data_IF_761737881968
#
_entry.id   IF_761737881968
#
_cell.length_a   1.000
_cell.length_b   1.000
_cell.length_c   1.000
_cell.angle_alpha   90.00
_cell.angle_beta   90.00
_cell.angle_gamma   90.00
#
_symmetry.space_group_name_H-M   'P 1'
#
loop_
_entity.id
_entity.type
_entity.pdbx_description
1 polymer ?
#
# COMPACT_ATOMS: atom_id res chain seq x y z
N UNK A 1 -23.25 4.34 7.33
CA UNK A 1 -22.52 3.26 7.21
C UNK A 1 -22.63 3.17 5.66
N UNK A 2 -21.33 3.13 4.76
CA UNK A 2 -21.68 3.10 3.09
C UNK A 2 -21.48 1.21 3.29
N UNK A 3 -22.31 0.88 2.66
CA UNK A 3 -22.74 -0.60 2.66
C UNK A 3 -21.98 -0.99 1.84
N UNK A 4 -20.83 -1.60 1.49
CA UNK A 4 -20.31 -2.50 0.28
C UNK A 4 -19.90 -3.97 0.61
N UNK A 5 -19.96 -4.77 -0.29
CA UNK A 5 -19.94 -5.91 -0.66
C UNK A 5 -18.80 -6.60 0.23
N UNK A 6 -18.57 -7.14 1.71
CA UNK A 6 -18.21 -7.67 2.60
C UNK A 6 -17.82 -8.62 2.29
N UNK A 7 -18.24 -9.65 1.72
CA UNK A 7 -18.81 -11.63 1.61
C UNK A 7 -17.33 -11.13 -0.05
N UNK A 8 -18.03 -10.37 -1.08
CA UNK A 8 -17.42 -10.11 -1.91
C UNK A 8 -15.89 -9.39 -1.92
N UNK A 9 -15.63 -8.82 -1.24
CA UNK A 9 -14.26 -8.19 -0.57
C UNK A 9 -13.30 -9.59 0.65
N UNK A 10 -14.20 -10.30 1.08
CA UNK A 10 -13.52 -11.94 1.20
C UNK A 10 -13.65 -12.86 0.26
N UNK A 11 -14.38 -13.05 -0.41
CA UNK A 11 -14.10 -14.05 -1.27
C UNK A 11 -12.77 -13.45 -2.02
N UNK A 12 -12.63 -12.32 -2.46
CA UNK A 12 -11.19 -12.04 -2.90
C UNK A 12 -9.77 -11.95 -2.35
N UNK A 13 -10.13 -12.19 -0.89
CA UNK A 13 -8.99 -12.01 -0.18
C UNK A 13 -8.78 -14.12 0.04
N UNK A 14 -9.85 -14.31 -0.25
CA UNK A 14 -10.13 -16.35 0.03
C UNK A 14 -9.59 -16.65 0.81
N UNK A 15 -10.48 -15.76 1.94
CA UNK A 15 -10.47 -15.95 3.79
C UNK A 15 -12.37 -16.18 4.00
N UNK A 16 -12.90 -16.84 4.62
CA UNK A 16 -14.20 -17.13 5.24
C UNK A 16 -14.28 -16.23 6.32
N UNK A 17 -15.16 -15.45 6.16
CA UNK A 17 -16.24 -14.76 7.29
C UNK A 17 -15.90 -15.33 8.82
N UNK A 18 -14.66 -14.46 9.99
CA UNK A 18 -14.57 -14.51 10.51
C UNK A 18 -15.97 -14.77 11.85
N UNK A 19 -16.37 -15.88 12.55
CA UNK A 19 -16.78 -15.81 13.35
C UNK A 19 -16.95 -14.34 15.25
N UNK A 20 -16.18 -13.94 14.76
CA UNK A 20 -15.75 -12.93 15.77
C UNK A 20 -14.57 -12.08 15.38
N UNK A 21 -14.33 -11.04 15.91
CA UNK A 21 -12.72 -9.86 15.87
C UNK A 21 -12.05 -10.60 16.55
N UNK A 22 -11.05 -11.94 16.07
CA UNK A 22 -10.30 -11.99 16.94
C UNK A 22 -8.62 -12.00 16.74
N UNK A 23 -7.88 -11.81 17.14
CA UNK A 23 -6.00 -11.58 16.82
C UNK A 23 -5.71 -12.90 15.50
N UNK A 24 -6.31 -14.20 15.32
CA UNK A 24 -6.16 -14.90 14.45
C UNK A 24 -6.70 -14.49 13.41
N UNK A 25 -7.79 -14.31 13.49
CA UNK A 25 -8.63 -13.72 12.11
C UNK A 25 -7.60 -12.51 11.66
N UNK A 26 -7.73 -11.33 12.54
CA UNK A 26 -7.05 -10.01 11.75
C UNK A 26 -5.67 -10.23 11.27
N UNK A 27 -4.60 -11.37 11.95
CA UNK A 27 -3.69 -11.62 11.08
C UNK A 27 -4.21 -12.62 9.77
N UNK A 28 -4.70 -13.23 9.70
CA UNK A 28 -5.08 -13.82 8.10
C UNK A 28 -5.51 -12.93 7.80
N UNK A 29 -6.57 -12.08 7.74
CA UNK A 29 -7.42 -10.64 6.84
C UNK A 29 -5.80 -10.04 6.58
N UNK A 30 -5.01 -9.31 7.41
CA UNK A 30 -4.21 -8.80 7.08
C UNK A 30 -2.90 -9.45 5.95
N UNK A 31 -2.46 -10.73 6.01
CA UNK A 31 -1.82 -11.55 4.84
C UNK A 31 -2.53 -11.82 3.90
N UNK A 32 -3.60 -11.68 3.94
CA UNK A 32 -4.20 -12.22 2.92
C UNK A 32 -4.75 -11.07 2.17
N UNK A 33 -4.72 -9.91 2.37
CA UNK A 33 -4.82 -8.29 1.74
C UNK A 33 -3.19 -8.02 1.49
N UNK A 34 -2.41 -7.81 1.67
CA UNK A 34 -0.58 -7.51 1.37
C UNK A 34 -0.31 -8.84 0.35
N UNK A 35 -1.05 -9.80 0.32
CA UNK A 35 -0.43 -11.20 -0.63
C UNK A 35 -1.56 -11.18 -1.95
N UNK A 36 -2.93 -10.02 -2.03
CA UNK A 36 -3.65 -10.71 -2.82
C UNK A 36 -4.07 -9.54 -3.51
N UNK A 37 -3.80 -8.40 -2.68
CA UNK A 37 -4.58 -6.75 -3.20
C UNK A 37 -3.12 -5.76 -3.60
N UNK A 38 -2.95 -6.05 -4.71
CA UNK A 38 -1.34 -5.28 -5.43
C UNK A 38 -1.66 -3.37 -4.55
N UNK A 39 -0.20 -3.05 -4.16
CA UNK A 39 -0.02 -1.68 -3.77
C UNK A 39 0.05 -0.75 -5.05
N UNK A 40 -0.86 0.20 -5.54
CA UNK A 40 -0.61 0.36 -7.07
C UNK A 40 -1.03 2.10 -7.71
N UNK A 41 -0.31 2.23 -8.53
CA UNK A 41 -0.61 3.87 -8.69
C UNK A 41 -1.36 3.64 -10.31
N UNK A 42 -1.77 2.66 -10.61
CA UNK A 42 -1.83 2.71 -13.05
C UNK A 42 -2.94 3.86 -13.02
N UNK A 43 -3.79 4.09 -12.47
CA UNK A 43 -5.29 4.74 -12.45
C UNK A 43 -4.51 6.37 -12.51
N UNK A 44 -3.84 6.97 -11.99
CA UNK A 44 -3.11 8.04 -11.86
C UNK A 44 -2.17 8.09 -13.45
N UNK A 45 -1.40 7.00 -13.58
CA UNK A 45 -0.99 7.09 -15.02
C UNK A 45 -1.59 6.72 -16.61
N UNK A 46 -2.81 6.05 -15.99
CA UNK A 46 -4.51 5.86 -17.21
C UNK A 46 -4.72 7.38 -17.24
N UNK A 47 -4.34 8.29 -16.47
CA UNK A 47 -5.12 10.19 -16.64
C UNK A 47 -6.87 9.47 -16.03
N UNK A 48 -7.01 8.81 -15.26
CA UNK A 48 -7.67 9.09 -14.41
C UNK A 48 -8.01 8.32 -12.75
N UNK A 49 -7.26 9.55 -12.04
CA UNK A 49 -7.57 9.19 -10.65
C UNK A 49 -8.83 9.52 -9.81
N UNK A 50 -8.84 7.75 -9.32
CA UNK A 50 -10.23 7.76 -8.56
C UNK A 50 -10.58 8.25 -7.27
N UNK A 51 -11.74 8.60 -6.87
CA UNK A 51 -11.75 9.03 -5.42
C UNK A 51 -11.46 7.90 -3.88
N UNK A 52 -11.07 8.60 -3.02
CA UNK A 52 -10.71 7.83 -1.58
C UNK A 52 -11.63 7.11 -1.09
N UNK A 53 -12.96 7.23 -1.72
CA UNK A 53 -14.08 6.75 -0.85
C UNK A 53 -13.98 5.60 -0.19
N UNK A 54 -14.59 4.76 1.13
CA UNK A 54 -14.02 3.84 1.49
C UNK A 54 -14.81 2.46 0.45
N UNK A 55 -15.96 2.59 0.43
CA UNK A 55 -16.75 1.99 -0.26
C UNK A 55 -16.38 1.95 -1.76
N UNK A 56 -16.30 2.71 -2.54
CA UNK A 56 -15.81 2.90 -4.10
C UNK A 56 -14.49 2.13 -4.02
N UNK A 57 -13.73 2.30 -2.89
CA UNK A 57 -11.98 1.87 -2.86
C UNK A 57 -12.61 -0.04 -2.81
N UNK A 58 -13.25 -0.33 -1.54
CA UNK A 58 -14.01 -1.88 -1.02
C UNK A 58 -14.17 -2.54 -3.25
N UNK A 59 -15.22 -1.70 -3.63
CA UNK A 59 -15.59 -2.25 -4.39
C UNK A 59 -14.89 -2.37 -6.05
N UNK A 60 -13.76 -1.03 -5.92
CA UNK A 60 -12.45 -1.37 -6.68
C UNK A 60 -11.25 -2.81 -6.75
N UNK A 61 -11.00 -2.70 -4.91
CA UNK A 61 -10.60 -4.19 -4.79
C UNK A 61 -11.28 -5.47 -4.94
N UNK A 62 -12.15 -5.56 -4.83
CA UNK A 62 -13.48 -6.91 -4.72
C UNK A 62 -13.41 -7.19 -6.25
N UNK A 63 -13.16 -5.61 -7.41
CA UNK A 63 -12.94 -6.18 -8.88
C UNK A 63 -11.66 -6.54 -9.29
N UNK A 64 -10.43 -6.83 -8.78
CA UNK A 64 -9.24 -7.21 -8.99
C UNK A 64 -7.91 -6.44 -8.86
N UNK A 65 -8.64 -4.80 -8.82
CA UNK A 65 -7.64 -3.62 -8.69
C UNK A 65 -7.60 -3.48 -7.26
N UNK A 66 -6.00 -2.62 -7.25
CA UNK A 66 -5.54 -2.12 -6.33
C UNK A 66 -5.63 -0.70 -6.12
N UNK A 67 -4.50 -0.40 -5.01
CA UNK A 67 -4.34 0.69 -4.98
C UNK A 67 -3.30 1.34 -4.10
N UNK A 68 -3.15 3.13 -4.27
CA UNK A 68 -2.50 3.73 -2.64
C UNK A 68 -2.57 3.73 -1.35
N UNK A 69 -2.04 4.07 0.12
CA UNK A 69 -2.59 4.42 0.86
C UNK A 69 -4.02 4.61 1.47
N UNK A 70 -4.65 5.37 0.77
CA UNK A 70 -5.82 5.81 0.92
C UNK A 70 -7.06 4.74 0.37
N UNK A 71 -6.81 4.57 -0.85
CA UNK A 71 -7.58 3.01 -0.86
C UNK A 71 -7.16 2.05 -0.59
N UNK A 72 -6.70 1.81 0.46
CA UNK A 72 -6.06 0.28 0.60
C UNK A 72 -6.63 0.35 1.96
N UNK A 73 -6.18 1.14 3.42
CA UNK A 73 -5.90 1.87 4.50
C UNK A 73 -7.77 1.85 4.70
N UNK A 74 -8.30 2.26 3.70
CA UNK A 74 -9.32 3.20 4.04
C UNK A 74 -10.94 1.79 3.76
N UNK A 75 -10.58 1.08 2.46
CA UNK A 75 -11.09 -0.09 2.45
C UNK A 75 -10.63 -0.89 3.17
N UNK A 76 -9.85 -1.39 4.00
CA UNK A 76 -9.59 -2.04 4.87
C UNK A 76 -9.91 -2.28 6.26
N UNK A 77 -9.78 -0.57 6.52
CA UNK A 77 -10.28 -0.12 7.88
C UNK A 77 -12.36 -0.17 7.92
N UNK A 78 -12.59 -0.25 6.67
CA UNK A 78 -14.21 -0.13 6.70
C UNK A 78 -14.58 -1.61 6.69
N UNK A 79 -13.20 -2.88 5.82
CA UNK A 79 -13.74 -4.29 5.90
C UNK A 79 -13.51 -4.69 7.86
N UNK A 80 -12.44 -4.08 8.45
CA UNK A 80 -12.33 -4.39 10.15
C UNK A 80 -13.67 -4.04 10.79
N UNK A 81 -14.11 -2.88 10.39
CA UNK A 81 -15.13 -2.01 10.99
C UNK A 81 -16.09 -3.08 10.46
N UNK A 82 -16.39 -3.46 9.59
CA UNK A 82 -17.68 -4.20 9.36
C UNK A 82 -18.00 -5.53 9.96
N UNK A 83 -17.03 -6.25 10.26
CA UNK A 83 -16.04 -7.36 10.62
C UNK A 83 -16.44 -7.33 12.45
N UNK A 84 -16.96 -6.52 13.08
CA UNK A 84 -16.78 -5.58 14.45
C UNK A 84 -15.32 -5.47 15.21
N UNK A 85 -14.61 -5.49 14.34
CA UNK A 85 -13.22 -4.68 15.20
C UNK A 85 -13.63 -2.88 15.28
N UNK A 86 -12.38 -2.55 16.84
CA UNK A 86 -12.22 -1.46 16.85
C UNK A 86 -11.08 -0.93 15.94
N UNK A 87 -11.51 0.14 14.82
CA UNK A 87 -10.67 0.53 14.41
C UNK A 87 -10.19 2.21 14.53
N UNK A 88 -9.06 2.49 14.55
CA UNK A 88 -9.31 3.98 14.65
C UNK A 88 -8.32 4.05 13.03
N UNK A 89 -8.59 5.60 12.24
CA UNK A 89 -7.76 6.52 11.40
C UNK A 89 -7.11 7.23 11.89
N UNK A 90 -5.71 7.16 11.16
CA UNK A 90 -4.74 8.24 11.87
C UNK A 90 -4.25 9.11 10.66
N UNK A 91 -4.05 10.04 10.98
CA UNK A 91 -3.24 10.84 9.89
C UNK A 91 -1.40 10.54 10.14
N UNK A 92 -0.92 10.19 9.06
CA UNK A 92 0.70 9.60 9.27
C UNK A 92 1.69 10.30 7.87
N UNK A 93 2.42 10.22 8.04
CA UNK A 93 3.67 10.31 7.07
C UNK A 93 4.52 10.00 6.45
N UNK A 94 4.93 9.67 5.40
CA UNK A 94 5.95 8.56 5.37
C UNK A 94 7.57 9.26 4.53
N UNK A 95 8.33 8.90 5.40
CA UNK A 95 9.74 9.50 5.17
C UNK A 95 10.14 8.55 4.05
N UNK A 96 10.34 8.89 3.16
CA UNK A 96 11.59 8.22 1.66
C UNK A 96 13.03 7.91 1.74
N UNK A 97 13.39 8.90 2.52
CA UNK A 97 15.22 9.46 3.25
C UNK A 97 15.28 9.47 4.22
N UNK A 98 16.41 9.40 5.32
CA UNK A 98 16.61 9.90 6.18
C UNK A 98 16.79 11.53 6.25
N UNK A 99 16.69 11.80 5.77
CA UNK A 99 16.64 13.57 5.23
C UNK A 99 15.49 13.75 5.19
N UNK A 100 14.82 13.40 4.94
CA UNK A 100 13.31 13.65 5.03
C UNK A 100 12.93 14.15 6.61
N UNK A 101 12.14 15.11 6.80
CA UNK A 101 11.27 15.30 8.19
C UNK A 101 10.66 14.66 8.41
N UNK A 102 10.72 14.10 9.81
CA UNK A 102 9.73 12.78 10.51
C UNK A 102 8.44 14.04 11.03
N UNK A 103 7.49 12.89 10.91
CA UNK A 103 6.14 13.95 11.17
C UNK A 103 5.18 13.10 10.61
N UNK A 104 3.93 13.62 10.82
CA UNK A 104 2.34 12.89 9.96
C UNK A 104 1.98 14.23 9.14
N UNK A 105 2.64 14.65 8.01
CA UNK A 105 2.67 15.34 6.75
C UNK A 105 0.75 15.01 6.31
N UNK A 106 0.74 13.88 6.42
CA UNK A 106 -0.82 13.76 5.68
C UNK A 106 -0.68 12.80 4.47
N UNK A 107 0.41 12.56 4.13
CA UNK A 107 0.36 11.83 2.92
C UNK A 107 0.21 10.23 2.72
N UNK A 108 0.18 9.76 4.11
CA UNK A 108 0.01 8.72 4.24
C UNK A 108 -1.58 8.88 5.26
N UNK A 109 -2.47 7.64 5.30
CA UNK A 109 -3.15 6.81 5.76
C UNK A 109 -2.31 5.46 6.76
N UNK A 110 -3.15 5.96 8.06
CA UNK A 110 -2.00 4.87 9.15
C UNK A 110 -3.87 4.17 9.62
N UNK A 111 -3.64 2.93 10.10
CA UNK A 111 -5.12 2.07 11.45
C UNK A 111 -4.22 1.60 12.24
N UNK A 112 -5.00 1.64 13.31
CA UNK A 112 -4.89 1.08 14.37
C UNK A 112 -6.20 0.57 14.93
N UNK A 113 -6.36 -0.76 15.36
CA UNK A 113 -6.93 -2.02 16.16
C UNK A 113 -6.86 -1.84 17.92
N UNK A 114 -7.82 -1.70 18.09
CA UNK A 114 -7.98 -2.15 19.72
C UNK A 114 -8.45 -3.53 19.75
N UNK A 115 -7.19 -4.38 20.26
CA UNK A 115 -7.97 -5.94 20.87
C UNK A 115 -7.21 -6.93 21.72
N UNK A 116 -7.28 -7.69 22.11
CA UNK A 116 -7.44 -8.30 23.88
C UNK A 116 -6.13 -7.36 24.55
N UNK A 117 -6.94 -6.24 24.77
CA UNK A 117 -6.15 -5.22 25.87
C UNK A 117 -5.28 -4.43 25.25
N UNK A 118 -4.59 -4.62 24.36
CA UNK A 118 -3.65 -3.80 23.14
C UNK A 118 -3.88 -3.11 21.86
N UNK A 119 -3.75 -2.56 21.63
CA UNK A 119 -3.42 -1.55 20.54
C UNK A 119 -2.45 -2.33 19.66
N UNK A 120 -2.75 -2.43 18.08
CA UNK A 120 -2.19 -2.83 16.75
C UNK A 120 -1.71 -1.87 15.89
N UNK A 121 -1.13 -1.48 15.28
CA UNK A 121 -0.49 -0.84 13.60
C UNK A 121 -1.14 -2.12 13.23
N UNK A 122 -2.09 -1.53 12.21
CA UNK A 122 -2.77 -2.51 10.78
C UNK A 122 -2.55 -1.53 9.83
N UNK A 123 -1.48 -1.91 8.81
CA UNK A 123 -1.52 -1.24 7.65
C UNK A 123 -1.15 -1.98 6.27
N UNK A 124 -1.81 -1.53 5.69
CA UNK A 124 -1.51 -2.43 4.08
C UNK A 124 -1.72 -1.53 2.91
N UNK A 125 -1.37 -0.19 3.26
CA UNK A 125 -1.72 0.35 2.53
C UNK A 125 0.18 1.30 2.62
N UNK A 126 1.10 0.67 3.22
CA UNK A 126 2.81 1.12 3.02
C UNK A 126 3.32 0.60 1.93
N UNK A 127 2.70 -0.36 0.80
CA UNK A 127 3.35 -1.19 -0.23
C UNK A 127 3.85 -2.42 0.38
N UNK A 128 5.46 -2.06 0.48
CA UNK A 128 6.47 -3.10 1.22
C UNK A 128 6.78 -3.31 2.19
N UNK A 129 5.68 -2.42 2.66
CA UNK A 129 5.67 -2.46 4.84
C UNK A 129 5.54 -3.67 5.55
N UNK A 130 4.79 -4.03 6.05
CA UNK A 130 4.72 -5.28 7.29
C UNK A 130 3.58 -6.51 6.64
N UNK A 131 3.88 -7.15 6.85
CA UNK A 131 3.07 -8.86 5.96
C UNK A 131 2.25 -8.85 7.51
N UNK A 132 2.19 -9.19 8.63
CA UNK A 132 1.32 -8.88 9.85
C UNK A 132 1.62 -7.80 10.58
N UNK A 133 0.31 -7.62 11.15
CA UNK A 133 0.00 -6.19 12.55
C UNK A 133 0.84 -6.22 13.09
N UNK A 134 1.72 -4.87 13.77
CA UNK A 134 2.44 -4.57 14.51
C UNK A 134 1.99 -4.62 15.94
N UNK A 135 2.33 -4.70 16.88
CA UNK A 135 2.02 -4.00 18.40
C UNK A 135 2.43 -2.34 18.53
N UNK A 136 1.82 -1.48 19.11
CA UNK A 136 2.03 -0.49 19.40
C UNK A 136 2.82 -0.22 20.54
N UNK A 137 3.91 -1.29 20.65
CA UNK A 137 4.74 -1.50 21.56
C UNK A 137 6.61 -1.32 21.07
N UNK A 138 7.39 -0.53 22.01
CA UNK A 138 8.08 -0.06 21.33
C UNK A 138 9.36 -1.21 21.30
N UNK A 139 9.88 -1.71 20.14
CA UNK A 139 10.94 -3.06 20.27
C UNK A 139 11.41 -2.97 18.52
N UNK A 140 11.83 -4.26 18.36
CA UNK A 140 11.95 -4.35 16.94
C UNK A 140 11.73 -5.54 16.49
N UNK A 141 11.11 -5.40 15.35
CA UNK A 141 9.86 -6.71 14.69
C UNK A 141 10.35 -7.22 13.38
N UNK A 142 11.21 -9.09 13.49
CA UNK A 142 11.32 -9.63 12.26
C UNK A 142 9.77 -10.14 11.51
N UNK A 143 9.74 -10.10 10.34
CA UNK A 143 8.64 -10.88 9.86
C UNK A 143 9.10 -11.37 8.12
N UNK A 144 9.33 -12.51 7.83
CA UNK A 144 10.11 -12.86 6.90
C UNK A 144 11.55 -12.61 6.80
N UNK A 145 12.12 -11.81 5.61
CA UNK A 145 13.24 -11.37 5.49
C UNK A 145 13.99 -9.72 5.99
N UNK A 146 12.43 -9.09 6.65
CA UNK A 146 12.60 -8.04 7.20
C UNK A 146 12.37 -7.84 8.56
N UNK A 147 13.14 -6.66 8.67
CA UNK A 147 13.42 -6.58 10.25
C UNK A 147 12.76 -4.60 10.31
N UNK A 148 11.84 -4.94 11.04
CA UNK A 148 10.93 -3.25 11.54
C UNK A 148 11.78 -2.66 12.77
N UNK A 149 11.12 -1.12 13.04
CA UNK A 149 10.90 -1.38 14.63
C UNK A 149 9.75 -0.11 14.77
N UNK A 150 9.38 -0.59 15.93
CA UNK A 150 8.21 0.90 16.33
C UNK A 150 8.82 1.26 17.70
N UNK A 151 8.78 2.96 17.82
CA UNK A 151 8.83 3.55 19.10
C UNK A 151 8.04 4.57 18.97
N UNK A 152 7.88 5.39 19.93
CA UNK A 152 6.87 6.64 20.18
C UNK A 152 7.47 7.57 19.65
N UNK A 153 6.83 8.63 18.53
CA UNK A 153 7.06 9.45 17.87
C UNK A 153 7.53 10.99 18.31
N UNK A 154 8.98 11.27 18.56
CA UNK A 154 9.45 12.41 18.74
C UNK A 154 8.82 13.70 17.95
N UNK A 155 8.55 13.57 17.01
CA UNK A 155 7.81 14.53 15.94
C UNK A 155 6.27 14.72 15.63
N UNK A 156 5.39 13.45 16.50
CA UNK A 156 4.47 13.48 17.14
C UNK A 156 4.37 13.25 18.21
N UNK A 157 3.92 13.95 19.38
CA UNK A 157 3.89 13.70 21.22
C UNK A 157 2.17 12.34 21.00
N UNK A 158 2.45 11.51 21.73
CA UNK A 158 1.68 10.62 21.83
C UNK A 158 1.41 9.61 20.47
N UNK A 159 2.05 9.80 19.53
CA UNK A 159 1.99 9.40 18.49
C UNK A 159 3.08 7.88 18.40
N UNK A 160 3.19 7.62 17.02
CA UNK A 160 4.36 6.27 16.61
C UNK A 160 5.22 6.37 15.46
N UNK A 161 6.35 5.87 15.72
CA UNK A 161 6.66 5.78 14.36
C UNK A 161 7.43 4.60 14.20
N UNK A 162 6.95 4.36 12.83
CA UNK A 162 7.44 2.53 12.04
C UNK A 162 8.52 3.32 11.42
N UNK A 163 9.91 2.00 11.58
CA UNK A 163 11.29 2.41 11.24
C UNK A 163 10.67 0.91 10.01
N UNK A 164 11.26 0.73 8.50
CA UNK A 164 11.45 0.22 7.69
C UNK A 164 12.65 -1.00 8.12
N UNK A 165 12.45 -2.09 7.19
CA UNK A 165 13.95 -2.56 6.82
C UNK A 165 14.50 -1.69 6.22
N UNK A 166 16.16 -1.43 5.80
CA UNK A 166 16.83 -0.70 5.15
C UNK A 166 16.47 -0.79 3.68
N UNK A 167 16.36 -2.42 3.43
CA UNK A 167 15.87 -2.93 1.88
C UNK A 167 14.76 -2.27 1.31
N UNK A 168 14.27 -1.55 2.08
CA UNK A 168 12.64 -0.74 1.90
C UNK A 168 12.56 -0.06 0.91
N UNK A 169 11.26 0.08 0.66
CA UNK A 169 11.07 1.61 -0.35
C UNK A 169 11.29 3.05 -0.04
N UNK A 170 10.74 3.32 1.35
CA UNK A 170 10.65 4.27 2.13
C UNK A 170 11.13 4.27 3.81
N UNK A 171 12.22 4.88 4.48
CA UNK A 171 12.58 4.71 6.02
C UNK A 171 11.83 4.60 6.87
N UNK A 172 10.95 5.38 6.73
CA UNK A 172 10.22 5.54 8.31
C UNK A 172 8.58 6.12 7.78
N UNK A 173 7.84 6.01 9.08
CA UNK A 173 6.44 6.31 9.16
C UNK A 173 5.73 7.29 10.44
N UNK A 174 5.80 8.18 10.62
CA UNK A 174 5.03 8.49 11.73
C UNK A 174 3.63 9.21 11.68
N UNK A 175 2.84 8.42 12.66
CA UNK A 175 1.66 8.91 12.87
C UNK A 175 1.08 9.74 14.13
N UNK A 176 0.40 10.14 14.07
CA UNK A 176 -0.44 11.23 15.04
C UNK A 176 -1.20 10.48 16.17
N UNK A 177 -1.22 10.89 17.25
CA UNK A 177 -2.39 9.82 18.08
C UNK A 177 -4.28 10.06 17.86
N UNK A 178 -4.45 11.03 17.38
CA UNK A 178 -5.65 11.72 16.91
C UNK A 178 -6.25 11.24 15.73
N UNK A 179 -7.81 10.37 16.36
CA UNK A 179 -8.26 9.84 15.48
C UNK A 179 -8.77 10.82 13.90
N UNK A 180 -9.04 10.72 12.71
CA UNK A 180 -9.40 11.50 11.82
C UNK A 180 -10.29 10.66 11.02
N UNK A 181 -10.95 11.59 10.23
CA UNK A 181 -12.11 10.91 9.37
C UNK A 181 -11.10 10.71 7.82
N UNK A 182 -11.72 9.82 7.00
CA UNK A 182 -11.05 9.53 5.58
C UNK A 182 -11.28 10.52 4.94
N UNK A 183 -11.89 11.89 5.00
CA UNK A 183 -11.71 12.25 4.03
C UNK A 183 -11.07 13.86 4.29
N UNK A 184 -10.61 13.59 5.58
CA UNK A 184 -9.18 14.63 5.61
C UNK A 184 -8.40 14.28 5.30
N UNK A 185 -7.94 13.57 3.92
CA UNK A 185 -7.06 13.52 3.12
C UNK A 185 -7.64 13.63 1.39
N UNK A 186 -8.50 14.14 1.34
CA UNK A 186 -9.37 14.24 0.13
C UNK A 186 -8.27 15.51 -0.77
N UNK A 187 -7.63 16.72 0.38
CA UNK A 187 -7.05 17.37 -0.77
C UNK A 187 -5.61 16.99 -0.92
N UNK A 188 -4.86 16.20 0.16
CA UNK A 188 -4.09 15.38 -0.24
C UNK A 188 -3.73 14.28 -1.45
N UNK A 189 -4.51 13.74 -1.32
CA UNK A 189 -4.87 12.37 -2.40
C UNK A 189 -4.94 13.22 -3.93
N UNK A 190 -5.37 14.35 -3.67
CA UNK A 190 -5.36 15.21 -5.02
C UNK A 190 -4.61 15.68 -5.32
N UNK A 191 -3.91 16.30 -4.82
CA UNK A 191 -2.18 16.65 -4.98
C UNK A 191 -1.30 15.59 -5.14
N UNK A 192 -1.06 14.41 -4.40
CA UNK A 192 -0.71 13.54 -4.78
C UNK A 192 -1.22 12.99 -6.48
N UNK A 193 -2.24 12.71 -6.33
CA UNK A 193 -2.83 11.97 -7.58
C UNK A 193 -1.99 12.96 -9.37
N UNK A 194 -2.30 14.44 -9.24
CA UNK A 194 -2.35 15.17 -10.32
C UNK A 194 -1.18 15.77 -9.73
N UNK A 195 -0.36 16.35 -8.87
CA UNK A 195 0.86 17.18 -9.17
C UNK A 195 1.92 16.50 -10.00
N UNK A 196 2.57 17.42 -10.88
CA UNK A 196 3.42 16.91 -11.89
C UNK A 196 5.02 16.89 -10.82
N UNK A 197 4.87 17.40 -9.67
CA UNK A 197 5.94 17.18 -8.69
C UNK A 197 5.62 15.76 -7.64
N UNK A 198 4.44 15.10 -7.81
CA UNK A 198 4.11 13.93 -7.04
C UNK A 198 5.12 12.83 -7.53
N UNK A 199 6.13 11.95 -6.89
CA UNK A 199 6.48 10.53 -7.01
C UNK A 199 4.99 9.98 -7.63
N UNK A 200 3.59 9.77 -7.35
CA UNK A 200 2.53 8.97 -8.25
C UNK A 200 2.67 9.37 -9.46
N UNK A 201 2.47 10.73 -9.69
CA UNK A 201 2.61 10.78 -11.36
C UNK A 201 3.79 10.35 -11.65
N UNK A 202 4.69 11.34 -11.63
CA UNK A 202 6.34 11.12 -11.96
C UNK A 202 6.51 9.20 -12.45
N UNK A 203 5.98 8.29 -11.22
CA UNK A 203 6.99 6.96 -11.60
C UNK A 203 6.09 6.07 -10.99
N UNK A 204 5.19 4.87 -12.11
CA UNK A 204 4.42 3.73 -11.93
C UNK A 204 5.16 3.01 -10.93
N UNK A 205 4.19 2.14 -9.82
CA UNK A 205 4.40 1.17 -9.32
C UNK A 205 3.66 0.04 -8.53
N UNK A 206 3.80 -0.71 -9.22
CA UNK A 206 2.79 -1.97 -8.41
C UNK A 206 3.87 -2.93 -7.35
N UNK A 207 3.53 -3.08 -6.36
CA UNK A 207 3.82 -3.70 -5.24
C UNK A 207 2.81 -4.72 -4.67
N UNK A 208 3.21 -5.81 -4.63
CA UNK A 208 3.08 -6.98 -3.91
C UNK A 208 3.99 -7.83 -2.34
N UNK A 209 3.51 -7.82 -1.70
CA UNK A 209 3.76 -8.74 -0.49
C UNK A 209 3.82 -10.38 -0.22
N UNK A 210 4.78 -11.03 0.25
CA UNK A 210 4.48 -12.31 0.72
C UNK A 210 5.62 -12.66 1.91
N UNK A 211 5.02 -13.94 2.57
CA UNK A 211 5.76 -14.05 3.20
C UNK A 211 6.75 -14.28 3.87
N UNK A 212 7.44 -13.92 2.33
CA UNK A 212 9.15 -14.16 2.06
C UNK A 212 9.36 -12.77 1.54
N UNK A 213 9.07 -12.14 0.88
CA UNK A 213 9.54 -11.41 0.28
C UNK A 213 8.56 -10.06 -0.50
N UNK A 214 9.35 -9.51 -0.99
CA UNK A 214 8.37 -8.57 -1.59
C UNK A 214 8.61 -8.72 -3.24
N UNK A 215 7.39 -8.36 -4.05
CA UNK A 215 7.63 -8.00 -5.71
C UNK A 215 7.79 -6.20 -5.86
N UNK A 216 8.50 -5.96 -6.46
CA UNK A 216 7.91 -4.03 -6.92
C UNK A 216 8.47 -4.28 -7.70
N UNK A 217 7.49 -3.59 -8.90
CA UNK A 217 8.08 -3.17 -10.53
C UNK A 217 7.65 -1.82 -10.25
N UNK A 218 8.61 -1.00 -10.77
CA UNK A 218 9.08 0.61 -10.58
C UNK A 218 9.14 0.75 -12.03
N UNK A 219 8.49 1.42 -12.98
CA UNK A 219 8.30 1.71 -13.90
C UNK A 219 8.84 0.15 -14.70
N UNK A 220 9.65 0.13 -15.18
CA UNK A 220 9.98 -1.10 -16.04
C UNK A 220 11.05 -1.84 -15.51
N UNK A 221 11.35 -1.19 -14.20
CA UNK A 221 12.15 -2.39 -13.28
C UNK A 221 11.37 -3.24 -11.98
N UNK A 222 11.33 -4.28 -13.00
CA UNK A 222 10.89 -5.67 -11.62
C UNK A 222 11.93 -6.22 -11.11
N UNK A 223 11.82 -5.71 -9.44
CA UNK A 223 12.72 -6.23 -8.07
C UNK A 223 11.79 -7.19 -7.70
N UNK A 224 12.63 -8.64 -6.78
CA UNK A 224 12.09 -8.91 -5.94
C UNK A 224 13.05 -8.89 -4.68
N UNK A 225 12.63 -8.84 -3.57
CA UNK A 225 13.22 -8.56 -2.53
C UNK A 225 13.11 -9.61 -1.51
N UNK A 226 13.84 -10.52 -1.22
CA UNK A 226 13.81 -11.52 -0.12
C UNK A 226 15.10 -11.79 0.95
N UNK A 227 15.01 -13.09 1.39
CA UNK A 227 16.46 -13.58 2.11
C UNK A 227 17.71 -14.25 1.57
N UNK A 228 17.67 -14.19 -0.26
CA UNK A 228 18.78 -13.76 -0.66
C UNK A 228 19.16 -12.99 -1.19
N UNK A 229 18.53 -11.86 -0.92
CA UNK A 229 18.82 -10.55 -1.16
C UNK A 229 17.88 -9.85 -2.03
N UNK A 230 18.33 -8.96 -3.24
CA UNK A 230 17.67 -8.49 -4.34
C UNK A 230 17.69 -9.02 -5.28
N UNK A 231 16.58 -9.24 -6.26
CA UNK A 231 17.47 -9.88 -7.74
C UNK A 231 16.48 -8.65 -8.77
N UNK A 232 17.29 -8.23 -9.69
CA UNK A 232 16.80 -7.22 -10.19
C UNK A 232 16.41 -7.56 -12.01
N UNK A 233 15.15 -6.98 -12.36
CA UNK A 233 15.59 -7.06 -13.99
C UNK A 233 14.87 -5.89 -14.67
N UNK A 234 15.09 -5.84 -15.66
CA UNK A 234 14.63 -4.38 -16.64
C UNK A 234 13.19 -5.19 -17.66
N UNK A 235 12.04 -4.59 -17.77
CA UNK A 235 11.01 -5.51 -18.72
C UNK A 235 10.59 -4.65 -19.53
N UNK A 236 11.70 -5.06 -21.30
CA UNK A 236 11.59 -3.92 -22.50
C UNK A 236 10.51 -4.15 -23.10
N UNK A 237 9.48 -5.32 -23.15
CA UNK A 237 8.86 -5.57 -24.16
C UNK A 237 7.09 -5.10 -22.84
N UNK A 238 6.13 -4.68 -24.45
CA UNK A 238 5.09 -4.36 -23.38
C UNK A 238 4.03 -5.87 -22.95
N UNK A 239 4.13 -6.88 -23.83
CA UNK A 239 3.57 -7.79 -23.30
C UNK A 239 3.73 -8.83 -22.21
N UNK A 240 5.70 -8.70 -22.28
CA UNK A 240 5.87 -9.17 -20.69
C UNK A 240 5.54 -8.49 -19.24
N UNK A 241 5.69 -6.95 -19.74
CA UNK A 241 5.37 -6.27 -18.63
C UNK A 241 3.74 -6.56 -18.25
N UNK A 242 2.83 -6.41 -19.32
CA UNK A 242 1.53 -6.40 -18.97
C UNK A 242 1.50 -8.22 -18.28
N UNK A 243 1.77 -9.28 -18.98
CA UNK A 243 1.87 -10.59 -18.25
C UNK A 243 2.71 -10.59 -16.83
N UNK A 244 3.69 -9.60 -16.54
CA UNK A 244 3.93 -10.03 -15.16
C UNK A 244 2.93 -8.94 -14.31
N UNK A 245 2.40 -7.40 -14.85
CA UNK A 245 1.20 -6.65 -14.53
C UNK A 245 0.22 -8.24 -13.18
N UNK A 246 -0.45 -8.72 -14.58
CA UNK A 246 -1.39 -9.49 -14.40
C UNK A 246 -1.05 -10.67 -13.72
N UNK A 247 -0.43 -11.46 -13.99
CA UNK A 247 0.56 -12.97 -13.07
C UNK A 247 0.89 -12.43 -11.41
N UNK A 248 1.90 -11.49 -11.88
CA UNK A 248 2.77 -10.81 -10.83
C UNK A 248 1.79 -10.45 -9.33
N UNK A 249 1.12 -8.94 -9.93
CA UNK A 249 0.23 -8.06 -9.38
C UNK A 249 -1.02 -8.92 -9.13
N UNK A 250 -1.44 -9.60 -9.89
CA UNK A 250 -3.14 -9.86 -10.08
C UNK A 250 -3.57 -8.38 -10.50
N UNK A 251 -3.06 -7.70 -11.56
CA UNK A 251 -3.50 -6.60 -12.47
C UNK A 251 -4.19 -6.97 -13.62
N UNK A 252 -4.88 -7.47 -14.49
CA UNK A 252 -4.98 -8.28 -15.32
C UNK A 252 -5.50 -7.06 -16.30
N UNK A 253 -6.32 -6.03 -16.00
CA UNK A 253 -6.66 -4.55 -16.59
C UNK A 253 -7.42 -4.90 -17.57
N UNK A 254 -8.05 -5.68 -17.91
CA UNK A 254 -9.17 -6.04 -18.31
C UNK A 254 -10.19 -5.05 -18.79
N UNK A 255 -10.71 -4.43 -17.72
CA UNK A 255 -11.50 -2.65 -18.03
C UNK A 255 -10.69 -1.87 -19.01
N UNK A 256 -9.10 -2.36 -19.39
CA UNK A 256 -8.73 -1.00 -20.11
C UNK A 256 -8.42 -1.43 -21.57
N UNK A 257 -9.22 -0.94 -22.19
CA UNK A 257 -8.87 -0.57 -24.21
C UNK A 257 -7.40 -0.96 -24.42
N UNK A 258 -7.36 -1.51 -25.86
CA UNK A 258 -5.98 -2.08 -26.27
C UNK A 258 -5.41 -0.31 -26.64
N UNK A 259 -5.98 0.82 -27.35
CA UNK A 259 -5.34 2.11 -26.95
C UNK A 259 -4.72 2.95 -25.88
N UNK A 260 -5.59 3.00 -24.83
CA UNK A 260 -5.37 3.01 -23.53
C UNK A 260 -4.29 2.35 -22.73
N UNK A 261 -3.85 1.03 -22.91
CA UNK A 261 -2.99 0.10 -22.56
C UNK A 261 -1.24 0.10 -24.02
N UNK A 262 -1.41 0.76 -24.87
CA UNK A 262 -1.00 1.85 -25.85
C UNK A 262 -0.13 2.70 -25.22
N UNK A 263 -0.92 3.66 -25.17
CA UNK A 263 -0.41 4.94 -24.52
C UNK A 263 -0.13 4.76 -23.07
N UNK A 264 -0.43 3.85 -22.15
CA UNK A 264 0.21 3.40 -20.87
C UNK A 264 1.51 2.98 -20.88
N UNK A 265 1.71 2.57 -21.54
CA UNK A 265 2.69 1.77 -21.82
C UNK A 265 4.08 2.52 -22.47
N UNK A 266 3.52 3.35 -23.68
CA UNK A 266 4.74 4.65 -24.17
C UNK A 266 5.09 5.24 -23.05
N UNK A 267 4.04 5.78 -22.25
CA UNK A 267 4.51 6.73 -21.08
C UNK A 267 5.35 6.07 -20.19
N UNK A 268 4.98 5.35 -19.80
CA UNK A 268 6.16 4.07 -18.70
C UNK A 268 7.00 4.10 -19.23
N UNK A 269 7.28 3.28 -20.61
CA UNK A 269 8.59 2.87 -21.29
C UNK A 269 9.52 4.09 -21.71
N UNK A 270 9.02 5.16 -22.14
CA UNK A 270 9.43 6.68 -22.27
C UNK A 270 10.04 7.24 -21.46
N UNK A 271 9.23 7.48 -19.94
CA UNK A 271 9.59 7.86 -18.50
C UNK A 271 10.99 7.17 -18.23
N UNK A 272 10.71 5.50 -18.50
CA UNK A 272 12.04 4.87 -18.15
C UNK A 272 13.17 4.86 -18.80
N UNK A 273 13.40 5.39 -20.18
CA UNK A 273 14.16 5.24 -20.87
C UNK A 273 14.89 7.11 -20.83
N UNK A 274 13.92 7.75 -20.50
CA UNK A 274 14.58 9.24 -19.87
C UNK A 274 15.69 9.12 -18.27
N UNK A 275 14.79 8.27 -17.74
CA UNK A 275 16.04 8.11 -16.55
C UNK A 275 16.84 7.11 -16.23
N UNK A 276 17.14 6.15 -17.77
CA UNK A 276 18.29 5.30 -17.91
C UNK A 276 19.11 6.04 -18.93
N UNK A 277 19.06 7.23 -19.41
CA UNK A 277 19.82 8.48 -20.27
C UNK A 277 20.32 9.71 -19.22
N UNK A 278 19.33 9.37 -17.78
CA UNK A 278 20.13 10.68 -16.90
C UNK A 278 21.26 9.85 -15.96
N UNK A 279 21.22 8.61 -15.91
CA UNK A 279 22.39 8.06 -15.37
C UNK A 279 21.58 7.24 -13.81
N UNK A 280 21.49 6.03 -13.87
CA UNK A 280 20.79 5.50 -12.27
C UNK A 280 21.12 6.14 -11.24
N UNK A 281 20.66 7.03 -10.65
CA UNK A 281 20.89 8.27 -8.98
C UNK A 281 19.61 7.43 -8.22
#
# INVERSE_FOLDING_TARGET
>A
MNDFDVDGYLALLGVARPAAPTAEALWALHRAQVERVAYENLDIHLGRPTGIGAAESAARIARGRGGYCFHLNGAFGALLTALGYDVTLHRAGVQGTPEDPAGATGDHLALTVRLDGGRWLVDTGLGDGMHEPLPLREGSYTQGPFTYAMAPSAAEPGGWRFTHDPRGSFTAMDFAPDPVELSSFTAEHVRLSTSPESAFVRVLTAQLRDAKGVDVLRGCVLRRIDTGGTDERTIDAADDWYEVLAGLFRLDLTDVDAAARAELWHRVHTAHQKWEAAGRG
#
